data_IF_239610357747
#
_entry.id   IF_239610357747
#
_cell.length_a   1.000
_cell.length_b   1.000
_cell.length_c   1.000
_cell.angle_alpha   90.00
_cell.angle_beta   90.00
_cell.angle_gamma   90.00
#
_symmetry.space_group_name_H-M   'P 1'
#
loop_
_entity.id
_entity.type
_entity.pdbx_description
1 polymer ?
#
# COMPACT_ATOMS: atom_id res chain seq x y z
N UNK A 1 68.73 15.10 14.48
CA UNK A 1 67.28 15.06 14.22
C UNK A 1 66.75 13.72 13.58
N UNK A 2 65.84 13.42 13.55
CA UNK A 2 65.49 11.98 13.17
C UNK A 2 64.83 11.87 12.11
N UNK A 3 64.92 12.06 11.08
CA UNK A 3 63.86 12.23 9.94
C UNK A 3 62.60 10.41 9.95
N UNK A 4 62.85 9.73 10.96
CA UNK A 4 62.12 8.77 11.05
C UNK A 4 61.11 9.41 11.71
N UNK A 5 61.42 10.50 13.01
CA UNK A 5 60.20 10.75 13.96
C UNK A 5 59.18 11.97 12.99
N UNK A 6 59.66 12.19 12.57
CA UNK A 6 58.65 13.04 11.24
C UNK A 6 57.33 12.71 10.71
N UNK A 7 58.15 11.58 9.80
CA UNK A 7 57.22 10.44 9.55
C UNK A 7 56.44 9.89 10.37
N UNK A 8 56.52 9.01 11.21
CA UNK A 8 55.91 8.42 12.26
C UNK A 8 54.90 9.47 13.20
N UNK A 9 55.13 10.65 13.23
CA UNK A 9 54.30 11.84 13.39
C UNK A 9 53.22 12.30 12.77
N UNK A 10 53.55 12.24 11.17
CA UNK A 10 52.37 12.53 10.08
C UNK A 10 51.86 11.20 9.95
N UNK A 11 52.35 10.10 10.34
CA UNK A 11 50.98 8.97 9.90
C UNK A 11 50.29 8.74 10.94
N UNK A 12 50.76 8.95 12.29
CA UNK A 12 49.77 9.52 13.47
C UNK A 12 48.67 9.94 13.53
N UNK A 13 49.10 11.59 12.61
CA UNK A 13 47.99 12.33 12.89
C UNK A 13 47.29 11.97 11.81
N UNK A 14 47.75 11.67 10.31
CA UNK A 14 46.71 10.90 9.89
C UNK A 14 45.79 9.94 10.01
N UNK A 15 46.00 8.83 10.49
CA UNK A 15 45.23 7.70 10.94
C UNK A 15 44.62 8.63 12.03
N UNK A 16 44.61 9.23 12.61
CA UNK A 16 43.81 10.38 14.16
C UNK A 16 43.01 10.58 12.83
N UNK A 17 42.84 11.63 12.01
CA UNK A 17 42.25 12.44 11.57
C UNK A 17 41.06 11.17 10.97
N UNK A 18 41.49 10.46 10.21
CA UNK A 18 40.50 9.17 9.27
C UNK A 18 39.72 8.88 10.45
N UNK A 19 40.28 8.75 11.89
CA UNK A 19 39.28 7.81 13.05
C UNK A 19 38.32 9.02 13.45
N UNK A 20 38.86 10.22 13.21
CA UNK A 20 37.42 11.00 13.43
C UNK A 20 36.77 11.13 12.71
N UNK A 21 36.80 11.15 11.35
CA UNK A 21 36.16 11.27 9.74
C UNK A 21 34.96 9.58 9.53
N UNK A 22 35.89 8.76 10.41
CA UNK A 22 34.75 7.57 9.96
C UNK A 22 33.86 7.32 11.30
N UNK A 23 33.89 8.38 12.84
CA UNK A 23 32.80 8.46 13.72
C UNK A 23 31.61 8.55 13.29
N UNK A 24 31.59 9.91 12.25
CA UNK A 24 30.33 10.51 11.64
C UNK A 24 29.59 9.82 10.65
N UNK A 25 29.96 8.11 10.07
CA UNK A 25 28.70 7.87 9.09
C UNK A 25 28.12 6.82 10.12
N UNK A 26 28.24 6.90 11.26
CA UNK A 26 27.10 5.44 12.17
C UNK A 26 25.86 5.95 12.90
N UNK A 27 25.91 7.04 13.22
CA UNK A 27 24.45 7.72 13.65
C UNK A 27 23.64 8.85 12.95
N UNK A 28 23.50 8.61 12.11
CA UNK A 28 21.99 8.95 11.16
C UNK A 28 20.99 9.35 12.51
N UNK A 29 20.93 10.32 12.80
CA UNK A 29 19.94 10.68 13.72
C UNK A 29 18.40 10.51 12.90
N UNK A 30 17.54 10.07 13.97
CA UNK A 30 15.89 9.72 13.76
C UNK A 30 15.65 10.52 12.59
N UNK A 31 15.72 12.32 12.79
CA UNK A 31 14.79 12.82 12.03
C UNK A 31 16.00 12.99 10.59
N UNK A 32 17.09 12.58 10.55
CA UNK A 32 17.75 12.17 8.96
C UNK A 32 17.48 10.66 8.29
N UNK A 33 17.04 9.91 9.14
CA UNK A 33 16.55 8.60 9.10
C UNK A 33 14.85 8.97 8.00
N UNK A 34 13.81 9.56 9.02
CA UNK A 34 12.41 9.89 8.63
C UNK A 34 12.62 10.43 7.74
N UNK A 35 13.50 11.87 7.02
CA UNK A 35 13.77 12.40 6.23
C UNK A 35 14.13 11.33 5.04
N UNK A 36 14.92 10.85 4.79
CA UNK A 36 15.70 9.94 3.81
C UNK A 36 14.30 9.35 3.33
N UNK A 37 13.54 8.58 4.24
CA UNK A 37 12.19 7.69 4.02
C UNK A 37 11.49 8.52 3.27
N UNK A 38 11.01 9.66 3.17
CA UNK A 38 10.00 10.87 3.33
C UNK A 38 10.86 10.76 1.76
N UNK A 39 12.33 11.45 1.56
CA UNK A 39 12.65 11.61 0.04
C UNK A 39 12.64 10.43 -1.03
N UNK A 40 12.97 9.23 -0.72
CA UNK A 40 12.85 7.78 -1.36
C UNK A 40 11.18 7.97 -1.54
N UNK A 41 10.62 7.71 -0.85
CA UNK A 41 8.98 7.70 -1.30
C UNK A 41 8.79 8.59 -2.31
N UNK A 42 8.59 10.22 -2.18
CA UNK A 42 8.39 10.81 -2.98
C UNK A 42 9.36 10.57 -4.39
N UNK A 43 10.41 10.38 -4.61
CA UNK A 43 11.29 9.80 -5.76
C UNK A 43 10.33 8.24 -6.50
N UNK A 44 10.42 7.43 -5.25
CA UNK A 44 9.32 6.61 -5.92
C UNK A 44 7.94 7.05 -6.81
N UNK A 45 7.67 7.69 -5.85
CA UNK A 45 6.10 8.22 -6.68
C UNK A 45 6.43 8.82 -8.07
N UNK A 46 7.91 9.89 -7.74
CA UNK A 46 7.88 10.22 -9.28
C UNK A 46 8.24 9.78 -10.41
N UNK A 47 9.36 8.66 -9.48
CA UNK A 47 9.58 7.55 -10.92
C UNK A 47 8.82 6.46 -11.56
N UNK A 48 7.38 6.45 -11.43
CA UNK A 48 6.58 5.56 -11.01
C UNK A 48 6.53 4.41 -10.98
N UNK A 49 7.34 4.22 -9.72
CA UNK A 49 7.60 3.08 -9.04
C UNK A 49 6.78 2.47 -8.18
N UNK A 50 5.54 2.09 -8.44
CA UNK A 50 4.37 1.96 -6.78
C UNK A 50 4.99 0.75 -6.27
N UNK A 51 5.65 -0.22 -6.43
CA UNK A 51 6.21 -1.02 -5.52
C UNK A 51 7.33 -0.78 -4.56
N UNK A 52 8.12 -0.02 -4.92
CA UNK A 52 8.96 0.63 -3.93
C UNK A 52 8.34 1.76 -2.96
N UNK A 53 7.54 2.61 -3.43
CA UNK A 53 6.40 3.31 -3.02
C UNK A 53 5.38 2.68 -1.80
N UNK A 54 5.21 1.59 -1.96
CA UNK A 54 4.27 0.93 -1.41
C UNK A 54 5.16 0.07 0.15
N UNK A 55 6.21 0.22 -0.21
CA UNK A 55 7.21 -0.66 0.46
C UNK A 55 7.36 0.21 1.50
N UNK A 56 7.29 1.75 1.46
CA UNK A 56 8.25 2.90 2.40
C UNK A 56 6.83 3.35 2.78
N UNK A 57 5.85 2.88 2.70
CA UNK A 57 4.20 3.18 3.59
C UNK A 57 3.95 2.41 4.46
N UNK A 58 2.92 2.80 5.41
CA UNK A 58 2.27 1.77 6.24
C UNK A 58 1.08 1.23 5.32
N UNK A 59 1.14 -0.34 6.42
CA UNK A 59 0.40 -0.93 5.49
C UNK A 59 -1.48 -0.90 5.01
N UNK A 60 -1.56 0.33 6.29
CA UNK A 60 -3.19 0.84 6.33
C UNK A 60 -3.14 1.90 5.17
N UNK A 61 -2.21 2.62 4.82
CA UNK A 61 -2.17 3.52 3.85
C UNK A 61 -1.74 3.54 2.66
N UNK A 62 -1.33 2.28 2.40
CA UNK A 62 -1.30 1.81 1.04
C UNK A 62 -2.05 2.05 -0.19
N UNK A 63 -3.37 1.42 -0.04
CA UNK A 63 -4.44 1.62 -0.52
C UNK A 63 -4.30 3.14 -1.11
N UNK A 64 -3.97 4.35 -0.52
CA UNK A 64 -4.08 6.07 -0.99
C UNK A 64 -3.14 6.13 -2.05
N UNK A 65 -2.10 5.11 -2.04
CA UNK A 65 -0.95 5.85 -3.30
C UNK A 65 -1.49 6.06 -4.16
N UNK A 66 -2.58 5.10 -4.89
CA UNK A 66 -3.66 5.24 -6.22
C UNK A 66 -4.01 7.32 -6.14
N UNK A 67 -4.16 7.75 -5.07
CA UNK A 67 -4.64 9.37 -5.45
C UNK A 67 -3.08 10.16 -5.48
N UNK A 68 -1.96 9.59 -5.22
CA UNK A 68 -0.75 10.17 -5.89
C UNK A 68 -0.23 10.51 -7.03
N UNK A 69 -0.59 9.43 -8.06
CA UNK A 69 -0.51 8.86 -9.18
C UNK A 69 -1.82 9.56 -10.05
N UNK A 70 -3.03 10.62 -9.35
CA UNK A 70 -3.60 10.82 -10.37
C UNK A 70 -3.52 12.34 -10.94
N UNK A 71 -4.05 12.39 -12.32
CA UNK A 71 -3.36 14.03 -12.66
C UNK A 71 -3.47 15.00 -12.26
N UNK A 72 -4.07 14.96 -10.86
CA UNK A 72 -4.11 16.41 -10.30
C UNK A 72 -3.26 16.87 -9.05
N UNK A 73 -2.22 15.84 -9.03
CA UNK A 73 -1.21 15.21 -8.32
C UNK A 73 0.10 14.83 -9.13
N UNK A 74 0.16 15.12 -9.84
CA UNK A 74 1.41 14.65 -10.91
C UNK A 74 2.41 15.70 -11.05
N UNK A 75 2.74 15.38 -9.99
CA UNK A 75 4.47 16.01 -9.40
C UNK A 75 5.48 15.82 -10.54
N UNK A 76 6.00 17.22 -10.49
CA UNK A 76 7.67 16.75 -11.56
C UNK A 76 8.39 16.92 -10.54
N UNK A 77 8.65 17.27 -10.06
CA UNK A 77 9.89 17.48 -8.70
C UNK A 77 9.30 18.01 -7.45
N UNK A 78 9.67 17.31 -6.40
CA UNK A 78 9.44 17.46 -5.21
C UNK A 78 11.09 18.23 -4.20
N UNK A 79 10.69 18.81 -3.23
CA UNK A 79 11.56 19.69 -2.29
C UNK A 79 11.14 19.52 -0.54
N UNK A 80 12.15 18.62 0.03
CA UNK A 80 11.51 18.76 1.30
C UNK A 80 12.27 19.68 2.30
N UNK A 81 11.98 20.14 3.31
CA UNK A 81 11.92 21.26 4.22
C UNK A 81 12.54 20.65 5.61
N UNK A 82 11.37 21.79 6.26
CA UNK A 82 12.16 21.32 8.17
C UNK A 82 10.99 20.15 8.12
N UNK A 83 12.08 19.34 9.64
CA UNK A 83 11.50 18.30 10.23
C UNK A 83 11.02 18.08 11.14
N UNK A 84 10.03 17.72 12.05
CA UNK A 84 9.44 18.02 13.51
C UNK A 84 9.66 16.55 13.60
N UNK A 85 10.20 15.93 14.55
CA UNK A 85 10.10 14.43 15.27
C UNK A 85 9.61 14.48 16.53
N UNK A 86 8.07 13.83 16.97
CA UNK A 86 7.59 13.71 17.80
C UNK A 86 7.53 12.21 18.25
N UNK A 87 7.89 11.68 19.26
CA UNK A 87 8.26 10.45 19.76
C UNK A 87 7.86 9.20 18.70
N UNK A 88 6.60 8.73 18.25
CA UNK A 88 7.21 7.80 17.07
C UNK A 88 6.25 8.39 16.00
N UNK A 89 5.86 9.51 15.47
CA UNK A 89 5.61 10.18 14.32
C UNK A 89 6.12 11.56 13.77
N UNK A 90 6.99 11.55 12.82
CA UNK A 90 7.81 12.50 12.20
C UNK A 90 7.04 13.53 10.82
N UNK A 91 6.61 13.96 11.09
CA UNK A 91 6.22 15.29 9.74
C UNK A 91 7.05 16.32 9.22
N UNK A 92 7.63 15.96 7.75
CA UNK A 92 8.41 16.69 6.73
C UNK A 92 7.45 17.58 6.08
N UNK A 93 7.74 18.81 6.18
CA UNK A 93 7.58 20.01 4.90
C UNK A 93 8.01 19.40 3.85
N UNK A 94 7.21 19.23 2.30
CA UNK A 94 7.38 19.04 1.25
C UNK A 94 6.76 19.63 0.49
N UNK A 95 7.24 20.37 -0.42
CA UNK A 95 6.38 21.37 -1.64
C UNK A 95 6.67 20.13 -3.04
N UNK A 96 5.46 19.89 -3.15
CA UNK A 96 5.78 19.25 -5.09
C UNK A 96 5.05 20.56 -5.98
N UNK A 97 6.18 20.59 -7.10
CA UNK A 97 5.73 21.06 -8.02
C UNK A 97 4.83 20.36 -9.07
N UNK A 98 3.58 20.96 -9.63
CA UNK A 98 3.13 20.49 -10.67
C UNK A 98 2.95 21.74 -11.98
N UNK A 99 2.26 20.81 -12.93
CA UNK A 99 2.15 21.56 -14.27
C UNK A 99 2.93 21.52 -15.18
N UNK A 100 2.31 21.88 -16.65
CA UNK A 100 3.39 21.61 -17.50
C UNK A 100 4.92 22.59 -17.14
N UNK A 101 5.12 23.66 -16.53
CA UNK A 101 6.32 24.11 -16.63
C UNK A 101 6.94 23.83 -14.88
N UNK A 102 6.59 23.26 -14.04
CA UNK A 102 6.16 23.00 -12.70
C UNK A 102 6.09 24.64 -12.08
N UNK A 103 4.91 24.99 -12.46
CA UNK A 103 4.45 26.82 -12.02
C UNK A 103 3.79 26.49 -10.93
N UNK A 104 2.90 25.52 -11.06
CA UNK A 104 1.99 25.14 -9.31
C UNK A 104 2.64 24.15 -8.51
N UNK A 105 2.64 24.65 -7.41
CA UNK A 105 3.07 24.78 -6.06
C UNK A 105 2.34 24.03 -5.14
N UNK A 106 2.53 22.57 -4.70
CA UNK A 106 1.34 21.87 -3.58
C UNK A 106 2.56 21.97 -2.55
N UNK A 107 2.11 22.39 -1.40
CA UNK A 107 2.83 22.32 0.33
C UNK A 107 1.81 21.28 0.62
N UNK A 108 2.44 20.33 1.22
CA UNK A 108 2.39 19.19 1.84
C UNK A 108 3.24 19.44 3.49
N UNK A 109 2.21 18.16 4.46
CA UNK A 109 3.23 17.29 5.41
C UNK A 109 3.68 16.19 5.11
N UNK A 110 4.82 15.60 4.24
CA UNK A 110 4.84 14.40 4.87
C UNK A 110 4.69 13.95 5.98
N UNK A 111 3.79 12.92 6.65
CA UNK A 111 3.85 12.13 7.74
C UNK A 111 4.17 10.92 8.06
N UNK A 112 5.08 11.00 8.66
CA UNK A 112 5.86 9.33 8.61
C UNK A 112 5.87 8.90 10.36
N UNK A 113 5.06 7.48 10.04
CA UNK A 113 4.83 6.76 11.27
C UNK A 113 6.16 5.61 11.89
N UNK A 114 6.83 5.55 13.06
CA UNK A 114 7.64 4.45 13.19
C UNK A 114 6.97 3.17 13.81
N UNK A 115 7.31 1.94 13.29
CA UNK A 115 6.93 1.26 13.38
C UNK A 115 7.90 0.53 13.45
N UNK A 116 8.23 -0.37 14.74
CA UNK A 116 9.33 -1.26 15.10
C UNK A 116 10.68 -0.98 14.67
N UNK A 117 10.93 0.33 14.69
CA UNK A 117 12.54 1.11 14.63
C UNK A 117 11.99 0.89 13.15
N UNK A 118 11.76 1.17 12.02
CA UNK A 118 11.35 1.86 10.78
C UNK A 118 10.50 2.69 10.33
N UNK A 119 10.95 3.92 9.85
CA UNK A 119 9.99 4.69 9.39
C UNK A 119 8.91 4.19 8.33
N UNK A 120 7.98 4.86 8.02
CA UNK A 120 6.87 4.19 7.14
C UNK A 120 6.11 5.67 6.92
N UNK A 121 5.85 6.39 5.60
CA UNK A 121 4.76 7.04 4.86
C UNK A 121 3.30 7.16 5.08
N UNK A 122 2.73 7.34 6.31
CA UNK A 122 1.16 7.72 6.26
C UNK A 122 1.03 8.28 5.25
N UNK A 123 0.92 7.74 4.37
CA UNK A 123 -0.29 8.54 2.95
C UNK A 123 -1.63 9.02 2.87
N UNK A 124 -2.24 8.16 3.79
CA UNK A 124 -3.22 9.11 4.28
C UNK A 124 -3.13 10.65 4.91
N UNK A 125 -2.83 10.42 5.99
CA UNK A 125 -2.02 11.82 7.11
C UNK A 125 -1.49 12.37 6.05
N UNK A 126 -1.05 12.06 5.23
CA UNK A 126 0.33 13.02 4.36
C UNK A 126 -0.61 14.08 3.39
N UNK A 127 -1.99 13.16 2.18
CA UNK A 127 -2.89 13.74 1.74
C UNK A 127 -3.44 14.45 2.47
N UNK A 128 -4.30 14.47 3.92
CA UNK A 128 -4.73 15.15 4.49
C UNK A 128 -4.43 16.21 5.38
N UNK A 129 -2.48 16.41 4.70
CA UNK A 129 -2.13 17.55 5.56
C UNK A 129 -2.04 18.59 3.75
N UNK A 130 -2.51 18.08 3.17
CA UNK A 130 -2.12 18.60 1.61
C UNK A 130 -3.41 20.20 1.97
N UNK A 131 -3.09 20.71 1.72
CA UNK A 131 -3.93 22.70 2.06
C UNK A 131 -5.36 22.00 0.89
N UNK A 132 -6.98 22.60 1.37
CA UNK A 132 -7.83 22.10 1.03
C UNK A 132 -8.23 22.89 -0.71
N UNK A 133 -6.94 23.29 -1.12
CA UNK A 133 -7.16 24.18 -2.46
C UNK A 133 -6.47 22.73 -3.65
N UNK A 134 -5.69 21.76 -2.92
CA UNK A 134 -5.17 20.94 -4.07
C UNK A 134 -6.15 19.51 -3.93
N UNK A 135 -7.04 19.30 -2.40
CA UNK A 135 -7.48 18.29 -2.27
C UNK A 135 -8.77 18.50 -3.01
N UNK A 136 -9.42 19.58 -3.42
CA UNK A 136 -10.88 19.42 -4.06
C UNK A 136 -10.89 18.54 -5.22
N UNK A 137 -10.01 18.26 -5.86
CA UNK A 137 -9.90 16.92 -6.74
C UNK A 137 -9.82 15.48 -6.61
N UNK A 138 -9.42 15.43 -5.27
CA UNK A 138 -9.06 14.41 -4.28
C UNK A 138 -10.18 13.51 -3.62
N UNK A 139 -10.77 14.84 -2.73
CA UNK A 139 -11.95 14.68 -1.64
C UNK A 139 -13.39 14.26 -3.04
N UNK A 140 -13.14 14.98 -4.16
CA UNK A 140 -14.44 14.82 -5.26
C UNK A 140 -14.61 13.24 -5.82
N UNK A 141 -13.29 12.87 -5.76
CA UNK A 141 -12.80 11.49 -6.00
C UNK A 141 -12.96 10.11 -5.29
N UNK A 142 -12.80 10.67 -4.05
CA UNK A 142 -12.78 10.14 -2.96
C UNK A 142 -14.39 9.93 -2.48
N UNK A 143 -15.33 11.11 -2.69
CA UNK A 143 -16.36 10.95 -2.28
C UNK A 143 -17.44 9.75 -3.44
N UNK A 144 -16.90 10.28 -4.82
CA UNK A 144 -17.70 9.71 -5.60
C UNK A 144 -16.84 7.79 -5.74
N UNK A 145 -15.89 7.56 -4.95
CA UNK A 145 -15.76 5.89 -4.75
C UNK A 145 -16.17 5.57 -3.54
N UNK A 146 -16.16 6.70 -2.77
CA UNK A 146 -17.20 6.01 -1.39
C UNK A 146 -18.83 5.36 -1.65
N UNK A 147 -19.06 6.20 -2.24
CA UNK A 147 -20.57 6.47 -2.82
C UNK A 147 -20.68 5.51 -4.12
N UNK A 148 -20.00 5.12 -4.99
CA UNK A 148 -19.80 3.93 -5.67
C UNK A 148 -20.29 2.72 -5.31
N UNK A 149 -18.96 2.98 -4.46
CA UNK A 149 -18.18 1.65 -3.52
C UNK A 149 -19.64 0.76 -2.78
N UNK A 150 -20.16 1.71 -2.13
CA UNK A 150 -21.41 1.77 -1.33
C UNK A 150 -22.49 0.92 -2.39
N UNK A 151 -22.60 1.75 -3.29
CA UNK A 151 -23.83 1.03 -4.23
C UNK A 151 -23.66 0.02 -5.20
N UNK A 152 -22.29 -0.53 -5.31
CA UNK A 152 -22.06 -1.85 -5.73
C UNK A 152 -21.97 -3.02 -4.95
N UNK A 153 -21.92 -2.93 -3.66
CA UNK A 153 -21.91 -3.32 -2.30
C UNK A 153 -23.24 -4.15 -2.08
N UNK A 154 -23.68 -2.67 -2.31
CA UNK A 154 -25.20 -2.99 -1.68
C UNK A 154 -25.99 -3.85 -3.08
N UNK A 155 -25.98 -3.55 -4.68
CA UNK A 155 -26.17 -4.52 -5.57
C UNK A 155 -26.03 -5.83 -5.24
N UNK A 156 -24.38 -5.91 -4.93
CA UNK A 156 -24.05 -6.87 -5.22
C UNK A 156 -24.81 -8.10 -3.74
N UNK A 157 -25.05 -7.47 -2.75
CA UNK A 157 -25.81 -8.18 -1.33
C UNK A 157 -27.24 -8.53 -2.07
N UNK A 158 -27.94 -7.60 -2.56
CA UNK A 158 -29.44 -7.48 -3.23
C UNK A 158 -29.21 -8.81 -5.00
N UNK A 159 -28.19 -8.78 -5.39
CA UNK A 159 -28.51 -10.37 -5.85
C UNK A 159 -28.24 -11.48 -5.57
N UNK A 160 -27.50 -11.13 -4.33
CA UNK A 160 -27.05 -12.26 -3.99
C UNK A 160 -28.43 -13.20 -3.15
N UNK A 161 -28.85 -12.45 -2.40
CA UNK A 161 -30.48 -12.33 -1.64
C UNK A 161 -31.48 -13.01 -2.61
N UNK A 162 -31.48 -12.36 -3.95
CA UNK A 162 -32.56 -12.48 -4.66
C UNK A 162 -31.88 -13.93 -5.39
N UNK A 163 -30.89 -14.10 -5.63
CA UNK A 163 -30.36 -15.49 -6.20
C UNK A 163 -30.74 -17.03 -5.35
N UNK A 164 -30.26 -16.38 -4.08
CA UNK A 164 -30.33 -17.69 -2.82
C UNK A 164 -32.24 -17.68 -2.89
N UNK A 165 -33.03 -16.53 -2.83
CA UNK A 165 -34.26 -17.04 -2.98
C UNK A 165 -35.11 -17.89 -3.71
N UNK A 166 -34.44 -17.37 -4.89
CA UNK A 166 -34.49 -18.44 -6.22
C UNK A 166 -34.38 -19.22 -6.23
N UNK A 167 -33.14 -19.63 -5.64
CA UNK A 167 -32.56 -21.43 -5.14
C UNK A 167 -32.86 -21.86 -4.58
N UNK A 168 -33.60 -20.94 -3.56
CA UNK A 168 -34.42 -22.15 -2.46
C UNK A 168 -35.87 -22.21 -2.65
N UNK A 169 -36.45 -21.47 -3.77
CA UNK A 169 -37.68 -21.68 -3.87
C UNK A 169 -37.59 -22.79 -5.25
N UNK A 170 -36.61 -22.96 -5.99
CA UNK A 170 -36.64 -24.42 -7.10
C UNK A 170 -36.05 -25.24 -6.46
N UNK A 171 -35.56 -25.55 -5.24
CA UNK A 171 -35.30 -26.85 -4.44
C UNK A 171 -36.56 -27.14 -3.51
N UNK A 172 -37.03 -26.39 -3.16
CA UNK A 172 -38.48 -26.95 -2.08
C UNK A 172 -39.86 -27.36 -3.91
N UNK A 173 -39.93 -26.57 -4.84
CA UNK A 173 -40.77 -26.75 -6.04
C UNK A 173 -40.10 -28.24 -6.01
N UNK A 174 -38.72 -28.49 -6.50
CA UNK A 174 -38.53 -29.59 -6.82
C UNK A 174 -38.89 -31.12 -5.72
N UNK A 175 -38.16 -30.75 -4.54
CA UNK A 175 -38.49 -31.52 -3.23
C UNK A 175 -39.90 -32.17 -3.61
N UNK A 176 -41.12 -30.76 -3.40
CA UNK A 176 -42.54 -31.23 -3.40
C UNK A 176 -42.71 -32.11 -4.62
N UNK A 177 -42.08 -31.75 -5.87
CA UNK A 177 -42.57 -32.71 -6.98
C UNK A 177 -42.29 -33.87 -6.89
N UNK A 178 -41.05 -34.66 -6.00
CA UNK A 178 -39.93 -35.98 -5.88
C UNK A 178 -41.07 -36.51 -4.98
N UNK A 179 -41.78 -35.99 -3.86
CA UNK A 179 -42.41 -36.41 -3.30
C UNK A 179 -44.00 -36.64 -3.61
N UNK A 180 -44.19 -36.43 -4.85
CA UNK A 180 -45.36 -36.28 -5.23
C UNK A 180 -45.65 -37.46 -5.91
N UNK A 181 -44.56 -37.96 -6.49
CA UNK A 181 -44.40 -38.91 -7.42
C UNK A 181 -44.17 -40.63 -6.36
N UNK A 182 -45.43 -41.53 -6.54
CA UNK A 182 -45.25 -42.69 -5.72
C UNK A 182 -44.00 -43.52 -6.51
N UNK A 183 -43.50 -44.31 -5.39
CA UNK A 183 -41.96 -45.05 -5.44
C UNK A 183 -42.42 -45.73 -6.29
N UNK A 184 -41.57 -45.53 -7.48
CA UNK A 184 -41.63 -46.83 -9.16
C UNK A 184 -40.67 -48.20 -8.01
N UNK A 185 -41.64 -49.32 -7.88
CA UNK A 185 -40.63 -50.85 -7.68
C UNK A 185 -39.64 -50.99 -8.26
N UNK A 186 -38.82 -51.40 -7.24
CA UNK A 186 -37.53 -51.85 -7.85
C UNK A 186 -37.64 -52.69 -8.98
N UNK A 187 -36.47 -52.89 -10.33
CA UNK A 187 -36.55 -53.49 -11.24
C UNK A 187 -36.29 -55.42 -10.46
N UNK A 188 -36.78 -56.12 -10.95
CA UNK A 188 -36.34 -57.44 -10.83
C UNK A 188 -35.06 -57.79 -10.60
N UNK A 189 -34.69 -58.35 -10.30
CA UNK A 189 -33.02 -58.85 -10.11
C UNK A 189 -32.95 -59.45 -10.90
N UNK A 190 -31.50 -58.97 -11.71
CA UNK A 190 -30.64 -59.39 -12.80
C UNK A 190 -30.03 -61.08 -12.51
N UNK A 191 -30.97 -61.75 -13.08
CA UNK A 191 -30.20 -63.19 -12.92
C UNK A 191 -28.74 -63.35 -13.47
N UNK A 192 -27.61 -63.74 -13.26
CA UNK A 192 -26.33 -64.29 -13.37
C UNK A 192 -26.51 -65.57 -14.83
N UNK A 193 -25.89 -65.11 -15.58
CA UNK A 193 -25.59 -66.23 -16.45
C UNK A 193 -25.11 -68.01 -15.80
N UNK A 194 -25.86 -68.56 -15.96
CA UNK A 194 -25.39 -69.94 -15.49
C UNK A 194 -24.31 -70.51 -17.19
N UNK A 195 -23.08 -70.12 -16.49
CA UNK A 195 -21.91 -70.76 -16.69
C UNK A 195 -21.33 -71.76 -16.62
N UNK A 196 -22.04 -72.82 -16.76
CA UNK A 196 -21.67 -74.47 -16.90
C UNK A 196 -22.82 -75.36 -17.91
N UNK A 197 -22.08 -76.06 -18.63
CA UNK A 197 -20.63 -76.69 -19.12
C UNK A 197 -20.27 -77.49 -20.14
N UNK A 198 -19.57 -78.09 -20.31
CA UNK A 198 -19.28 -78.89 -21.37
C UNK A 198 -19.46 -78.56 -23.05
N UNK A 199 -18.68 -78.87 -23.68
CA UNK A 199 -17.87 -79.94 -24.45
C UNK A 199 -15.83 -80.35 -24.63
#
# INVERSE_FOLDING_TARGET
MNVNSYKIYFLSVYLLITSVLLSGCIFSSESQQAREVADKFWQAVLAEDMDTAKNLTTWESAQYLQFLTSKSVAAKRFETGEIKVEGTTAEVATVLHSGEKGDMTIPLRTVLIRNKDVWQVDVQKTMGSMVSGAMGAVVDQLNVFMENGLQDLDKALSDSVQELNKSLKQGVDQLKQELTVPPTTPPPPVTPPANGQAI
#
